data_IF_973828097622
#
_entry.id   IF_973828097622
#
_cell.length_a   1.000
_cell.length_b   1.000
_cell.length_c   1.000
_cell.angle_alpha   90.00
_cell.angle_beta   90.00
_cell.angle_gamma   90.00
#
_symmetry.space_group_name_H-M   'P 1'
#
loop_
_entity.id
_entity.type
_entity.pdbx_description
1 polymer ?
#
# COMPACT_ATOMS: atom_id res chain seq x y z
N UNK A 1 -37.21 10.09 20.70
CA UNK A 1 -36.09 9.44 20.10
C UNK A 1 -34.95 10.09 21.21
N UNK A 2 -34.40 9.29 22.21
CA UNK A 2 -33.67 9.98 23.41
C UNK A 2 -32.61 10.80 22.79
N UNK A 3 -32.35 12.41 23.69
CA UNK A 3 -31.29 12.83 23.36
C UNK A 3 -29.81 12.29 23.44
N UNK A 4 -29.39 11.30 24.67
CA UNK A 4 -28.52 10.79 24.07
C UNK A 4 -27.98 9.76 23.23
N UNK A 5 -28.90 9.30 22.37
CA UNK A 5 -29.04 8.85 21.70
C UNK A 5 -28.36 9.31 19.87
N UNK A 6 -29.20 10.43 20.14
CA UNK A 6 -28.69 12.02 19.09
C UNK A 6 -27.24 12.16 19.17
N UNK A 7 -26.59 12.79 20.51
CA UNK A 7 -25.13 13.16 20.45
C UNK A 7 -24.59 11.48 20.56
N UNK A 8 -24.88 10.28 20.70
CA UNK A 8 -23.78 9.20 20.39
C UNK A 8 -23.56 8.43 18.96
N UNK A 9 -24.53 9.44 18.14
CA UNK A 9 -24.55 8.95 16.69
C UNK A 9 -23.86 10.46 15.94
N UNK A 10 -23.68 11.52 16.32
CA UNK A 10 -23.41 12.63 16.27
C UNK A 10 -21.65 12.64 16.50
N UNK A 11 -21.20 11.86 17.66
CA UNK A 11 -19.89 11.29 17.77
C UNK A 11 -19.23 11.00 17.22
N UNK A 12 -20.29 9.68 17.06
CA UNK A 12 -19.97 8.24 15.40
C UNK A 12 -20.01 9.10 14.54
N UNK A 13 -20.49 10.14 13.86
CA UNK A 13 -20.36 10.31 12.29
C UNK A 13 -19.20 11.24 12.55
N UNK A 14 -18.95 12.11 13.25
CA UNK A 14 -17.55 12.80 13.37
C UNK A 14 -16.52 12.33 13.19
N UNK A 15 -16.51 11.35 13.84
CA UNK A 15 -15.23 10.45 14.43
C UNK A 15 -15.37 9.89 13.24
N UNK A 16 -15.74 8.90 11.97
CA UNK A 16 -15.91 8.09 11.23
C UNK A 16 -15.60 9.66 10.12
N UNK A 17 -15.94 10.67 9.64
CA UNK A 17 -15.55 11.35 9.09
C UNK A 17 -14.20 12.31 9.47
N UNK A 18 -13.38 12.45 10.69
CA UNK A 18 -12.29 12.94 11.14
C UNK A 18 -11.45 11.42 10.18
N UNK A 19 -11.52 10.11 11.07
CA UNK A 19 -10.38 8.63 10.39
C UNK A 19 -10.70 9.26 8.55
N UNK A 20 -11.79 9.06 7.69
CA UNK A 20 -12.19 8.73 6.67
C UNK A 20 -10.70 10.49 5.52
N UNK A 21 -10.24 11.31 6.36
CA UNK A 21 -9.63 12.16 6.17
C UNK A 21 -8.64 12.07 6.44
N UNK A 22 -7.90 11.36 7.14
CA UNK A 22 -6.58 11.06 7.43
C UNK A 22 -5.50 11.39 6.20
N UNK A 23 -4.80 12.38 5.99
CA UNK A 23 -3.94 12.56 4.87
C UNK A 23 -3.07 11.02 4.32
N UNK A 24 -2.75 11.11 3.36
CA UNK A 24 -2.14 10.30 2.95
C UNK A 24 -0.23 10.34 3.40
N UNK A 25 0.20 11.38 3.65
CA UNK A 25 1.17 11.83 4.18
C UNK A 25 1.53 10.89 5.97
N UNK A 26 0.29 11.07 6.27
CA UNK A 26 1.00 9.72 7.56
C UNK A 26 1.45 8.58 7.41
N UNK A 27 1.04 7.62 6.40
CA UNK A 27 1.65 7.03 5.64
C UNK A 27 3.03 6.77 5.77
N UNK A 28 4.21 7.70 5.50
CA UNK A 28 5.25 8.23 5.71
C UNK A 28 5.76 8.14 6.90
N UNK A 29 5.26 8.33 8.38
CA UNK A 29 5.58 8.58 9.51
C UNK A 29 5.43 6.74 10.34
N UNK A 30 4.91 5.99 9.32
CA UNK A 30 5.18 4.18 9.87
C UNK A 30 5.74 3.72 8.62
N UNK A 31 6.34 3.88 7.55
CA UNK A 31 7.47 3.31 6.91
C UNK A 31 8.59 2.42 7.49
N UNK A 32 9.10 1.13 7.30
CA UNK A 32 10.39 1.35 7.84
C UNK A 32 11.76 1.68 7.52
N UNK A 33 12.56 1.77 8.03
CA UNK A 33 13.89 2.93 7.27
C UNK A 33 14.08 2.27 6.06
N UNK A 34 13.96 1.15 5.56
CA UNK A 34 14.30 0.70 4.59
C UNK A 34 13.33 1.08 2.98
N UNK A 35 12.46 1.90 3.67
CA UNK A 35 11.43 2.70 2.43
C UNK A 35 11.24 3.86 2.64
N UNK A 36 11.57 4.68 1.63
CA UNK A 36 11.72 5.98 1.74
C UNK A 36 10.23 6.49 0.25
N UNK A 37 9.56 7.66 0.97
CA UNK A 37 8.43 7.50 -0.36
C UNK A 37 8.98 9.22 0.05
N UNK A 38 7.80 10.35 -0.94
CA UNK A 38 7.41 10.93 -0.89
C UNK A 38 6.86 11.82 -2.28
N UNK A 39 5.98 12.94 -2.21
CA UNK A 39 4.80 13.17 -2.92
C UNK A 39 3.89 12.66 -2.59
N UNK A 40 3.53 12.67 -1.61
CA UNK A 40 1.92 11.99 -1.11
C UNK A 40 0.62 12.69 -1.28
N UNK A 41 -0.09 12.19 -1.70
CA UNK A 41 -1.59 12.66 -2.32
C UNK A 41 -2.80 12.21 -2.28
N UNK A 42 -3.66 12.79 -1.15
CA UNK A 42 -5.08 11.88 -0.91
C UNK A 42 -4.80 11.67 0.18
N UNK A 43 -5.28 10.22 0.51
CA UNK A 43 -6.13 10.13 2.30
C UNK A 43 -5.04 8.35 2.55
N UNK A 44 -4.51 8.14 3.25
CA UNK A 44 -4.84 6.69 3.92
C UNK A 44 -5.58 5.79 3.03
N UNK A 45 -7.12 5.88 3.00
CA UNK A 45 -7.50 5.38 2.46
C UNK A 45 -7.31 4.73 0.92
N UNK A 46 -6.99 6.46 0.16
CA UNK A 46 -6.90 6.12 -1.27
C UNK A 46 -5.96 7.16 -1.28
N UNK A 47 -4.74 6.68 -2.06
CA UNK A 47 -3.56 7.49 -1.26
C UNK A 47 -2.44 7.15 -2.91
N UNK A 48 -1.68 7.96 -3.16
CA UNK A 48 -0.15 7.80 -3.98
C UNK A 48 0.85 8.26 -3.45
N UNK A 49 1.92 8.06 -3.65
CA UNK A 49 3.41 8.53 -3.54
C UNK A 49 3.81 8.25 -4.98
N UNK A 50 4.27 9.45 -5.14
CA UNK A 50 4.79 10.07 -6.46
C UNK A 50 6.20 9.26 -6.80
N UNK A 51 7.16 9.10 -5.96
CA UNK A 51 8.03 8.65 -5.76
C UNK A 51 8.37 7.63 -4.40
N UNK A 52 8.77 6.49 -4.56
CA UNK A 52 8.55 5.59 -3.69
C UNK A 52 10.17 5.14 -4.00
N UNK A 53 10.68 4.70 -3.14
CA UNK A 53 12.23 3.63 -3.50
C UNK A 53 12.72 3.30 -2.32
N UNK A 54 12.91 1.52 -2.03
CA UNK A 54 13.26 0.55 -1.06
C UNK A 54 15.04 0.84 -1.07
N UNK A 55 15.73 0.37 0.29
CA UNK A 55 16.50 0.08 0.42
C UNK A 55 16.55 -1.54 -0.24
N UNK A 56 17.48 -2.26 -1.20
CA UNK A 56 17.85 -3.72 -1.17
C UNK A 56 19.71 -3.64 -1.10
N UNK A 57 19.51 -4.31 -0.28
CA UNK A 57 21.57 -4.67 -0.03
C UNK A 57 21.85 -3.36 0.15
N UNK A 58 21.61 -2.41 0.56
CA UNK A 58 22.57 -0.91 0.93
C UNK A 58 22.35 -0.40 -0.46
N UNK A 59 22.09 -0.88 -1.66
CA UNK A 59 21.66 0.04 -2.37
C UNK A 59 19.80 0.95 -2.86
N UNK A 60 20.27 1.94 -2.73
CA UNK A 60 18.73 2.66 -3.62
C UNK A 60 17.89 2.17 -4.89
N UNK A 61 16.70 1.63 -4.43
CA UNK A 61 16.13 0.86 -5.62
C UNK A 61 14.36 1.50 -5.95
N UNK A 62 14.74 2.40 -6.82
CA UNK A 62 13.44 3.12 -7.18
C UNK A 62 12.16 1.67 -7.64
N UNK A 63 11.02 2.15 -6.79
CA UNK A 63 9.58 1.57 -7.03
C UNK A 63 8.74 2.98 -7.42
N UNK A 64 9.40 3.85 -8.09
CA UNK A 64 8.51 4.87 -8.62
C UNK A 64 7.61 5.34 -7.99
N UNK A 65 6.43 5.43 -8.83
CA UNK A 65 5.40 6.05 -8.49
C UNK A 65 4.31 4.91 -7.81
N UNK A 66 4.00 4.87 -6.72
CA UNK A 66 2.91 3.90 -5.69
C UNK A 66 1.67 4.47 -5.48
N UNK A 67 0.40 3.95 -6.14
CA UNK A 67 -0.65 4.17 -5.65
C UNK A 67 -1.63 3.35 -4.89
N UNK A 68 -2.13 3.07 -3.86
CA UNK A 68 -3.01 2.23 -3.12
C UNK A 68 -4.50 2.90 -2.98
N UNK A 69 -5.45 1.28 -2.73
CA UNK A 69 -6.39 1.88 -2.08
C UNK A 69 -6.90 0.48 -1.45
N UNK A 70 -7.78 1.60 -0.19
CA UNK A 70 -7.73 0.27 1.27
C UNK A 70 -9.21 0.00 0.93
N UNK A 71 -10.34 -0.88 0.56
CA UNK A 71 -11.77 -1.62 1.12
C UNK A 71 -11.98 -1.85 2.12
N UNK A 72 -12.52 -1.01 3.18
CA UNK A 72 -12.51 -1.64 4.41
C UNK A 72 -13.29 -2.76 4.18
N UNK A 73 -14.54 -3.00 2.90
CA UNK A 73 -15.72 -3.51 3.10
C UNK A 73 -14.57 -4.67 2.46
N UNK A 74 -13.71 -4.73 1.79
CA UNK A 74 -12.86 -5.98 1.75
C UNK A 74 -12.84 -7.08 2.78
N UNK A 75 -12.85 -6.71 4.00
CA UNK A 75 -12.41 -7.67 4.96
C UNK A 75 -13.84 -8.94 4.69
N UNK A 76 -14.97 -8.65 3.85
CA UNK A 76 -15.76 -9.75 4.09
C UNK A 76 -15.65 -10.51 2.70
N UNK A 77 -15.00 -9.47 2.07
CA UNK A 77 -14.71 -10.09 0.23
C UNK A 77 -13.41 -10.42 -0.02
N UNK A 78 -12.41 -10.18 0.84
CA UNK A 78 -10.97 -11.10 0.84
C UNK A 78 -9.62 -9.95 0.20
N UNK A 79 -10.23 -9.15 -0.10
CA UNK A 79 -9.80 -8.10 -0.85
C UNK A 79 -9.36 -6.59 -0.28
N UNK A 80 -8.63 -6.60 0.62
CA UNK A 80 -8.73 -5.08 1.62
C UNK A 80 -7.51 -4.16 1.23
N UNK A 81 -6.65 -4.42 0.40
CA UNK A 81 -5.72 -3.41 -0.17
C UNK A 81 -5.39 -3.96 -1.63
N UNK A 82 -5.51 -2.13 -2.37
CA UNK A 82 -5.26 -2.96 -3.76
C UNK A 82 -3.74 -1.74 -3.66
N UNK A 83 -2.36 -2.43 -4.17
CA UNK A 83 -1.58 -1.48 -4.58
C UNK A 83 -0.91 -1.54 -5.92
N UNK A 84 -0.69 -0.10 -6.62
CA UNK A 84 -0.36 -0.58 -8.16
C UNK A 84 0.79 -0.03 -7.92
N UNK A 85 2.04 0.10 -8.37
CA UNK A 85 3.43 0.55 -9.00
C UNK A 85 3.63 0.64 -10.09
N UNK A 86 3.60 1.85 -10.76
CA UNK A 86 4.57 2.22 -11.95
C UNK A 86 6.16 2.67 -11.82
N UNK A 87 6.90 2.27 -12.91
CA UNK A 87 7.86 3.48 -13.08
C UNK A 87 8.56 2.91 -14.35
N UNK A 88 9.05 4.19 -15.59
CA UNK A 88 9.59 3.10 -16.84
C UNK A 88 8.29 2.78 -17.88
N UNK A 89 8.64 1.43 -18.43
CA UNK A 89 8.41 0.78 -18.94
C UNK A 89 7.50 -0.46 -17.90
N UNK A 90 8.42 -0.28 -16.69
CA UNK A 90 7.61 -1.57 -15.19
C UNK A 90 6.24 -1.37 -14.63
N UNK A 91 5.85 -2.12 -14.51
CA UNK A 91 4.59 -2.19 -13.69
C UNK A 91 4.31 -3.36 -12.40
N UNK A 92 3.98 -3.18 -11.63
CA UNK A 92 3.36 -4.10 -10.62
C UNK A 92 2.08 -3.95 -9.98
N UNK A 93 1.41 -4.59 -10.07
CA UNK A 93 -0.10 -4.67 -9.31
C UNK A 93 0.02 -5.38 -8.40
N UNK A 94 -0.57 -5.35 -7.16
CA UNK A 94 -0.51 -6.39 -6.28
C UNK A 94 -1.99 -6.01 -5.51
N UNK A 95 -2.77 -7.41 -5.60
CA UNK A 95 -4.04 -6.89 -4.19
C UNK A 95 -3.79 -8.14 -3.35
N UNK A 96 -3.48 -7.61 -1.79
CA UNK A 96 -4.08 -8.16 -1.07
C UNK A 96 -5.24 -7.87 0.18
N UNK A 97 -4.95 -9.07 0.91
CA UNK A 97 -6.56 -9.72 1.55
C UNK A 97 -6.09 -9.89 3.00
N UNK A 98 -6.62 -9.69 4.11
CA UNK A 98 -6.65 -10.14 5.07
C UNK A 98 -7.95 -10.68 5.75
N UNK A 99 -7.74 -12.50 6.16
CA UNK A 99 -8.67 -13.08 6.33
C UNK A 99 -8.81 -12.51 8.14
N UNK A 100 -10.29 -13.38 8.07
CA UNK A 100 -10.63 -13.25 9.34
C UNK A 100 -10.16 -14.39 10.82
N UNK A 101 -9.21 -15.00 9.92
CA UNK A 101 -8.03 -15.35 10.92
C UNK A 101 -6.51 -15.18 11.23
N UNK A 102 -6.60 -13.69 10.34
CA UNK A 102 -5.34 -13.43 10.76
C UNK A 102 -4.50 -13.42 9.31
N UNK A 103 -4.57 -14.35 8.79
CA UNK A 103 -4.00 -15.30 7.55
C UNK A 103 -4.17 -13.60 6.70
N UNK A 104 -2.78 -13.39 5.92
CA UNK A 104 -2.58 -12.59 5.11
C UNK A 104 -2.86 -13.23 3.71
N UNK A 105 -3.59 -12.87 2.96
CA UNK A 105 -3.46 -13.47 1.25
C UNK A 105 -2.92 -12.09 0.50
N UNK A 106 -2.35 -13.15 -0.72
CA UNK A 106 -2.34 -12.05 -1.85
C UNK A 106 -3.21 -12.73 -3.41
N UNK A 107 -4.30 -11.84 -3.60
CA UNK A 107 -5.41 -12.58 -4.49
C UNK A 107 -4.59 -12.54 -5.97
N UNK A 108 -4.11 -11.58 -6.15
CA UNK A 108 -3.55 -11.11 -7.32
C UNK A 108 -2.51 -10.03 -7.42
N UNK A 109 -1.80 -11.19 -8.16
CA UNK A 109 0.18 -10.54 -8.55
C UNK A 109 0.42 -10.70 -10.11
N UNK A 110 0.23 -9.44 -10.91
CA UNK A 110 0.86 -9.15 -11.85
C UNK A 110 2.02 -7.78 -11.47
N UNK A 111 3.12 -8.48 -12.67
CA UNK A 111 4.22 -8.08 -12.39
C UNK A 111 4.95 -7.99 -13.73
N UNK A 112 4.92 -6.86 -14.22
CA UNK A 112 5.82 -6.63 -15.83
C UNK A 112 6.95 -6.06 -15.25
N UNK A 113 8.33 -6.59 -15.45
CA UNK A 113 9.77 -6.38 -15.15
C UNK A 113 10.35 -6.44 -16.00
N UNK A 114 11.55 -5.81 -16.34
CA UNK A 114 12.68 -6.54 -17.52
C UNK A 114 13.35 -7.36 -16.18
N UNK A 115 14.13 -7.67 -17.03
CA UNK A 115 15.23 -8.96 -16.51
C UNK A 115 16.30 -8.28 -15.44
N UNK A 116 16.58 -6.89 -16.18
CA UNK A 116 17.95 -6.62 -15.54
C UNK A 116 17.55 -6.23 -13.94
N UNK A 117 15.69 -5.97 -13.30
CA UNK A 117 15.40 -5.47 -12.38
C UNK A 117 15.03 -6.70 -11.79
N UNK A 118 15.01 -7.91 -11.90
CA UNK A 118 15.28 -9.29 -11.60
C UNK A 118 16.86 -9.35 -11.02
N UNK A 119 17.43 -9.10 -11.74
CA UNK A 119 18.49 -9.71 -11.54
C UNK A 119 19.57 -8.88 -10.61
N UNK A 120 18.88 -7.77 -10.31
CA UNK A 120 19.36 -6.60 -9.30
C UNK A 120 18.56 -7.42 -8.15
N UNK A 121 17.89 -7.60 -7.79
CA UNK A 121 16.77 -8.47 -6.27
C UNK A 121 17.51 -9.47 -6.08
N UNK A 122 17.40 -10.64 -7.17
CA UNK A 122 17.89 -11.72 -6.59
C UNK A 122 19.31 -11.79 -7.54
N UNK A 123 20.52 -11.76 -7.40
CA UNK A 123 21.71 -12.20 -8.23
C UNK A 123 21.92 -13.65 -7.51
N UNK A 124 21.14 -14.48 -9.06
CA UNK A 124 21.25 -15.76 -9.61
C UNK A 124 22.53 -16.29 -9.99
N UNK A 125 23.05 -16.99 -8.68
CA UNK A 125 24.26 -17.44 -8.89
C UNK A 125 24.02 -18.44 -10.08
N UNK A 126 24.48 -17.83 -11.44
CA UNK A 126 24.45 -19.10 -12.84
C UNK A 126 25.42 -19.70 -12.36
N UNK A 127 25.80 -20.50 -11.29
CA UNK A 127 26.62 -21.77 -11.11
C UNK A 127 26.21 -22.55 -12.15
N UNK A 128 26.62 -22.12 -13.15
CA UNK A 128 26.52 -23.60 -14.55
C UNK A 128 27.96 -23.55 -14.99
N UNK A 129 28.57 -24.51 -14.20
CA UNK A 129 30.37 -25.20 -15.15
C UNK A 129 29.28 -26.10 -16.45
#
# INVERSE_FOLDING_TARGET
MSLKRSIGFAVFVAVALLVSRVPASVIGSILPQTLTASGFTGTVWRGEAAHVQAEVQGQPFALGRVAWTVHPLGLLTGDVVTIKSRWGSQRIDLAAGIGLGGSFYLNDIAVNVGLDWVRKLLPLYIGGQ
#
